data_IF_500837981959
#
_entry.id   IF_500837981959
#
_cell.length_a   1.000
_cell.length_b   1.000
_cell.length_c   1.000
_cell.angle_alpha   90.00
_cell.angle_beta   90.00
_cell.angle_gamma   90.00
#
_symmetry.space_group_name_H-M   'P 1'
#
loop_
_entity.id
_entity.type
_entity.pdbx_description
1 polymer ?
#
# COMPACT_ATOMS: atom_id res chain seq x y z
N UNK A 1 -3.90 0.30 31.93
CA UNK A 1 -4.60 0.91 32.48
C UNK A 1 -5.98 0.21 32.55
N UNK A 2 -7.18 0.40 33.30
CA UNK A 2 -8.31 -0.27 33.34
C UNK A 2 -9.08 0.53 32.62
N UNK A 3 -9.61 -0.45 31.68
CA UNK A 3 -10.97 0.57 30.83
C UNK A 3 -12.37 0.52 31.83
N UNK A 4 -12.50 0.52 33.16
CA UNK A 4 -13.29 1.38 33.95
C UNK A 4 -12.71 2.67 34.39
N UNK A 5 -11.50 2.86 34.77
CA UNK A 5 -11.03 4.16 35.10
C UNK A 5 -11.08 5.09 34.20
N UNK A 6 -10.75 4.81 32.50
CA UNK A 6 -11.09 5.86 31.23
C UNK A 6 -12.42 5.99 31.72
N UNK A 7 -13.44 4.52 31.39
CA UNK A 7 -14.71 4.99 31.48
C UNK A 7 -15.58 6.29 32.60
N UNK A 8 -14.68 6.36 33.36
CA UNK A 8 -15.56 6.85 34.80
C UNK A 8 -15.20 8.58 34.11
N UNK A 9 -13.37 8.39 33.99
CA UNK A 9 -13.12 10.41 33.90
C UNK A 9 -13.97 10.08 32.49
N UNK A 10 -14.29 9.86 31.50
CA UNK A 10 -15.29 10.16 30.36
C UNK A 10 -16.59 10.81 30.72
N UNK A 11 -17.22 9.68 31.71
CA UNK A 11 -18.51 10.03 31.79
C UNK A 11 -18.71 11.38 32.69
N UNK A 12 -17.81 11.16 33.87
CA UNK A 12 -17.76 12.43 34.58
C UNK A 12 -17.25 13.80 34.31
N UNK A 13 -16.64 13.42 32.82
CA UNK A 13 -16.18 15.01 32.40
C UNK A 13 -17.95 15.28 31.36
N UNK A 14 -18.37 14.09 30.77
CA UNK A 14 -19.52 14.61 30.02
C UNK A 14 -20.84 15.54 30.95
N UNK A 15 -20.74 14.48 32.16
CA UNK A 15 -21.55 15.28 33.07
C UNK A 15 -21.65 16.66 33.54
N UNK A 16 -19.90 16.57 33.79
CA UNK A 16 -19.57 18.41 34.25
C UNK A 16 -19.92 19.22 33.11
N UNK A 17 -19.34 18.76 31.78
CA UNK A 17 -20.03 19.49 30.69
C UNK A 17 -21.57 19.95 30.70
N UNK A 18 -22.48 18.91 30.91
CA UNK A 18 -23.95 18.97 30.00
C UNK A 18 -24.41 19.34 31.60
N UNK A 19 -24.07 19.59 32.76
CA UNK A 19 -24.65 20.21 33.61
C UNK A 19 -24.81 21.34 33.89
N UNK A 20 -24.12 22.51 33.13
CA UNK A 20 -24.13 23.42 32.62
C UNK A 20 -22.99 24.91 33.36
N UNK A 21 -22.11 23.93 33.46
CA UNK A 21 -21.06 24.26 34.53
C UNK A 21 -19.84 24.29 33.55
N UNK A 22 -19.82 24.77 31.81
CA UNK A 22 -18.52 25.19 31.32
C UNK A 22 -18.48 26.62 30.80
N UNK A 23 -17.30 27.21 30.73
CA UNK A 23 -17.71 28.34 30.05
C UNK A 23 -16.36 27.53 29.02
N UNK A 24 -17.51 28.13 27.55
CA UNK A 24 -16.71 27.90 26.55
C UNK A 24 -15.36 28.85 25.82
N UNK A 25 -15.17 29.48 26.68
CA UNK A 25 -14.16 30.70 26.53
C UNK A 25 -12.72 30.04 27.10
N UNK A 26 -12.85 29.31 27.91
CA UNK A 26 -11.52 28.31 28.52
C UNK A 26 -11.17 26.94 27.66
N UNK A 27 -12.19 26.68 26.32
CA UNK A 27 -11.24 25.61 25.55
C UNK A 27 -10.76 26.45 24.66
N UNK A 28 -9.30 25.61 24.56
CA UNK A 28 -8.87 26.38 23.32
C UNK A 28 -8.24 25.51 21.99
N UNK A 29 -9.76 24.77 21.64
CA UNK A 29 -9.71 24.66 20.62
C UNK A 29 -11.12 24.32 20.17
N UNK A 30 -10.88 23.95 18.94
CA UNK A 30 -13.34 24.20 18.31
C UNK A 30 -13.59 23.34 19.16
N UNK A 31 -14.87 23.62 19.26
CA UNK A 31 -16.20 22.90 19.97
C UNK A 31 -15.88 21.90 19.15
N UNK A 32 -15.77 20.62 19.62
CA UNK A 32 -16.47 19.13 18.83
C UNK A 32 -17.66 18.67 19.39
N UNK A 33 -18.54 18.30 18.54
CA UNK A 33 -19.80 17.62 19.39
C UNK A 33 -20.11 16.65 18.20
N UNK A 34 -20.59 15.37 19.29
CA UNK A 34 -22.01 14.66 17.94
C UNK A 34 -23.24 14.90 18.46
N UNK A 35 -24.00 14.20 17.31
CA UNK A 35 -25.43 14.30 17.55
C UNK A 35 -26.09 13.31 18.27
N UNK A 36 -26.22 12.81 19.62
CA UNK A 36 -27.26 11.67 19.90
C UNK A 36 -28.36 11.43 19.21
N UNK A 37 -28.44 9.57 19.07
CA UNK A 37 -29.41 9.20 18.51
C UNK A 37 -30.87 9.93 18.92
N UNK A 38 -31.13 10.45 19.96
CA UNK A 38 -32.49 11.18 21.15
C UNK A 38 -32.15 12.82 20.52
N UNK A 39 -31.41 12.64 19.49
CA UNK A 39 -31.31 14.54 19.18
C UNK A 39 -30.46 15.32 19.73
N UNK A 40 -30.34 14.87 20.78
CA UNK A 40 -29.26 15.58 21.81
C UNK A 40 -27.74 15.80 21.41
N UNK A 41 -27.80 17.30 21.35
CA UNK A 41 -26.00 17.13 21.53
C UNK A 41 -24.99 17.26 22.69
N UNK A 42 -24.11 16.08 22.10
CA UNK A 42 -22.81 15.95 23.06
C UNK A 42 -22.03 16.35 22.79
N UNK A 43 -20.92 17.20 23.76
CA UNK A 43 -20.11 18.26 23.25
C UNK A 43 -18.61 17.34 23.80
N UNK A 44 -17.81 17.19 23.85
CA UNK A 44 -16.45 17.15 23.92
C UNK A 44 -15.38 18.12 24.30
N UNK A 45 -15.01 18.20 25.66
CA UNK A 45 -13.58 18.40 25.77
C UNK A 45 -12.94 17.75 25.53
N UNK A 46 -11.42 18.99 25.49
CA UNK A 46 -10.20 18.32 25.45
C UNK A 46 -9.98 16.89 26.42
N UNK A 47 -10.56 16.92 27.58
CA UNK A 47 -10.41 16.13 28.56
C UNK A 47 -10.94 14.68 27.22
N UNK A 48 -12.76 15.44 27.56
CA UNK A 48 -13.30 13.75 27.03
C UNK A 48 -12.69 13.20 25.51
N UNK A 49 -12.43 13.85 24.61
CA UNK A 49 -11.43 13.68 23.39
C UNK A 49 -10.58 12.80 24.09
N UNK A 50 -9.19 13.02 25.25
CA UNK A 50 -8.23 12.19 25.62
C UNK A 50 -8.90 10.82 26.29
N UNK A 51 -9.94 10.84 26.93
CA UNK A 51 -10.50 9.55 27.60
C UNK A 51 -11.21 8.74 26.57
N UNK A 52 -11.79 9.36 25.28
CA UNK A 52 -12.48 8.81 24.19
C UNK A 52 -11.41 8.29 23.55
N UNK A 53 -9.87 8.32 22.85
CA UNK A 53 -8.76 7.89 22.48
C UNK A 53 -8.09 6.70 23.45
N UNK A 54 -8.42 6.75 24.92
CA UNK A 54 -7.50 6.32 25.31
C UNK A 54 -8.58 4.67 25.72
N UNK A 55 -9.51 5.38 26.18
CA UNK A 55 -11.19 4.03 25.97
C UNK A 55 -11.20 3.26 24.58
N UNK A 56 -11.01 3.93 23.21
CA UNK A 56 -10.94 3.12 22.18
C UNK A 56 -9.65 2.38 22.18
N UNK A 57 -8.82 2.80 22.38
CA UNK A 57 -7.06 1.87 22.18
C UNK A 57 -7.77 0.45 23.29
N UNK A 58 -7.94 0.86 24.21
CA UNK A 58 -8.08 -0.19 25.17
C UNK A 58 -9.49 -1.57 24.54
N UNK A 59 -10.47 -0.87 24.48
CA UNK A 59 -11.35 -1.94 23.79
C UNK A 59 -10.52 -2.21 22.35
N UNK A 60 -10.39 -1.39 21.46
CA UNK A 60 -9.69 -1.98 20.56
C UNK A 60 -8.47 -3.11 20.73
N UNK A 61 -7.47 -2.60 21.40
CA UNK A 61 -6.52 -3.96 21.36
C UNK A 61 -7.09 -5.59 21.68
N UNK A 62 -8.08 -5.42 22.63
CA UNK A 62 -9.25 -6.73 22.95
C UNK A 62 -10.44 -7.17 22.01
N UNK A 63 -10.56 -6.57 20.61
CA UNK A 63 -11.02 -7.42 19.65
C UNK A 63 -10.60 -8.81 19.22
N UNK A 64 -11.51 -9.60 19.10
CA UNK A 64 -11.10 -10.59 18.15
C UNK A 64 -10.52 -10.74 17.24
N UNK A 65 -9.43 -11.62 16.37
CA UNK A 65 -8.55 -11.15 15.61
C UNK A 65 -9.60 -11.48 14.43
N UNK A 66 -10.26 -12.46 14.25
CA UNK A 66 -11.78 -12.57 13.25
C UNK A 66 -12.59 -11.38 13.27
N UNK A 67 -12.60 -10.32 13.82
CA UNK A 67 -13.79 -9.49 13.35
C UNK A 67 -13.30 -8.48 12.64
N UNK A 68 -14.46 -7.65 11.74
CA UNK A 68 -13.88 -7.14 11.15
C UNK A 68 -12.83 -6.07 11.34
N UNK A 69 -12.09 -5.35 10.26
CA UNK A 69 -10.65 -4.57 10.36
C UNK A 69 -11.07 -3.52 10.42
N UNK A 70 -10.73 -2.33 11.44
CA UNK A 70 -11.35 -1.36 11.28
C UNK A 70 -10.06 -0.24 11.72
N UNK A 71 -10.21 0.73 11.21
CA UNK A 71 -8.78 1.99 11.24
C UNK A 71 -9.34 2.63 12.30
N UNK A 72 -7.91 2.36 13.38
CA UNK A 72 -8.40 3.06 15.03
C UNK A 72 -9.12 4.63 15.30
N UNK A 73 -8.66 5.23 14.15
CA UNK A 73 -9.62 6.47 14.06
C UNK A 73 -10.92 6.10 13.47
N UNK A 74 -11.41 6.00 12.81
CA UNK A 74 -13.02 5.24 12.15
C UNK A 74 -13.59 4.75 13.67
N UNK A 75 -12.90 3.89 14.42
CA UNK A 75 -13.47 2.90 15.48
C UNK A 75 -13.54 4.01 16.15
N UNK A 76 -12.76 5.03 17.06
CA UNK A 76 -13.22 6.12 18.16
C UNK A 76 -14.07 6.75 17.72
N UNK A 77 -14.24 6.95 16.37
CA UNK A 77 -15.65 7.66 15.84
C UNK A 77 -17.21 6.94 16.15
N UNK A 78 -16.66 5.87 16.08
CA UNK A 78 -17.96 4.37 16.19
C UNK A 78 -18.25 5.04 18.08
N UNK A 79 -17.09 4.43 18.37
CA UNK A 79 -17.11 4.33 20.03
C UNK A 79 -17.41 5.99 20.79
N UNK A 80 -16.69 7.31 19.97
CA UNK A 80 -17.52 8.33 20.55
C UNK A 80 -19.35 8.54 20.32
N UNK A 81 -19.19 7.59 19.27
CA UNK A 81 -21.27 8.26 18.83
C UNK A 81 -21.73 6.99 19.86
N UNK A 82 -21.35 5.87 20.38
CA UNK A 82 -21.61 5.17 21.14
C UNK A 82 -22.35 5.72 22.37
N UNK A 83 -20.66 5.73 22.96
CA UNK A 83 -20.71 6.37 24.37
C UNK A 83 -21.57 8.12 24.50
N UNK A 84 -21.85 8.97 23.36
CA UNK A 84 -22.61 10.18 23.23
C UNK A 84 -24.27 9.25 23.36
N UNK A 85 -24.45 8.78 22.60
CA UNK A 85 -26.03 7.81 21.95
C UNK A 85 -26.46 7.40 23.76
N UNK A 86 -25.13 6.00 24.26
CA UNK A 86 -25.66 5.92 26.05
C UNK A 86 -26.14 7.28 27.00
N UNK A 87 -24.79 8.50 26.92
CA UNK A 87 -24.95 9.05 27.93
C UNK A 87 -26.02 10.15 27.79
N UNK A 88 -26.62 10.07 26.82
CA UNK A 88 -27.73 10.64 26.37
C UNK A 88 -29.19 10.05 26.94
N UNK A 89 -29.19 9.09 26.76
CA UNK A 89 -29.83 8.08 27.90
C UNK A 89 -30.10 8.05 29.32
N UNK A 90 -28.77 8.46 30.27
CA UNK A 90 -28.76 7.88 31.09
C UNK A 90 -28.06 6.60 31.72
N UNK A 91 -27.60 5.74 30.25
CA UNK A 91 -27.25 4.70 30.69
C UNK A 91 -25.46 4.22 31.70
N UNK A 92 -24.96 5.84 31.99
CA UNK A 92 -23.88 5.20 32.78
C UNK A 92 -24.07 5.99 34.44
N UNK A 93 -25.23 5.71 34.33
CA UNK A 93 -25.78 7.02 35.56
C UNK A 93 -25.39 5.29 37.10
N UNK A 94 -25.66 4.29 36.74
CA UNK A 94 -25.37 3.21 37.80
C UNK A 94 -24.22 2.23 37.93
N UNK A 95 -22.72 2.84 36.44
CA UNK A 95 -22.27 2.66 35.90
C UNK A 95 -21.34 2.82 37.15
N UNK A 96 -20.97 4.41 37.27
CA UNK A 96 -20.45 5.29 37.91
C UNK A 96 -21.06 5.08 39.81
N UNK A 97 -22.02 4.90 39.98
CA UNK A 97 -22.38 4.62 41.54
C UNK A 97 -21.75 3.30 42.05
N UNK A 98 -22.18 1.91 41.46
CA UNK A 98 -22.03 0.77 41.46
C UNK A 98 -20.95 0.00 40.93
N UNK A 99 -20.29 0.55 40.09
CA UNK A 99 -19.19 -0.18 39.01
C UNK A 99 -19.88 -1.45 38.52
N UNK A 100 -21.07 -1.18 38.25
CA UNK A 100 -21.71 -2.68 37.82
C UNK A 100 -21.42 -2.60 35.94
N UNK A 101 -20.90 -3.67 35.42
CA UNK A 101 -20.31 -3.52 34.32
C UNK A 101 -21.14 -4.25 33.31
N UNK A 102 -22.86 -4.43 33.37
CA UNK A 102 -23.79 -3.89 32.69
C UNK A 102 -23.87 -3.07 31.29
N UNK A 103 -23.50 -1.36 31.69
CA UNK A 103 -22.87 -0.58 30.98
C UNK A 103 -22.00 -0.77 29.99
N UNK A 104 -20.76 -1.02 30.43
CA UNK A 104 -19.53 -1.52 29.56
C UNK A 104 -20.02 -2.86 28.69
N UNK A 105 -20.54 -3.73 28.87
CA UNK A 105 -20.99 -4.89 28.17
C UNK A 105 -21.75 -4.33 26.96
N UNK A 106 -22.70 -3.56 27.29
CA UNK A 106 -24.28 -2.87 26.56
C UNK A 106 -23.21 -1.69 25.53
N UNK A 107 -22.28 -0.97 25.77
CA UNK A 107 -21.23 -0.41 24.84
C UNK A 107 -20.75 -0.99 23.77
N UNK A 108 -20.19 -2.15 24.52
CA UNK A 108 -19.29 -2.74 23.32
C UNK A 108 -19.96 -3.19 22.93
N UNK A 109 -20.84 -3.99 22.96
CA UNK A 109 -22.65 -4.83 21.61
C UNK A 109 -22.55 -3.35 20.78
N UNK A 110 -23.22 -2.25 21.44
CA UNK A 110 -23.49 -1.43 20.54
C UNK A 110 -21.96 -0.88 19.58
N UNK A 111 -21.12 -1.24 20.08
CA UNK A 111 -20.18 -0.73 18.92
C UNK A 111 -19.87 -1.60 17.73
N UNK A 112 -19.91 -3.24 18.19
CA UNK A 112 -19.52 -4.24 17.42
C UNK A 112 -20.78 -4.10 16.27
N UNK A 113 -22.06 -3.78 17.11
CA UNK A 113 -23.60 -4.00 16.19
C UNK A 113 -23.17 -2.96 15.13
N UNK A 114 -22.83 -1.59 15.46
CA UNK A 114 -22.19 -0.83 14.04
C UNK A 114 -21.52 -0.71 13.98
N UNK A 115 -19.63 -1.63 13.44
CA UNK A 115 -19.46 -2.30 12.58
C UNK A 115 -19.74 -3.16 12.10
N UNK A 116 -20.43 -4.08 12.82
CA UNK A 116 -21.37 -5.05 11.56
C UNK A 116 -22.38 -4.61 10.61
N UNK A 117 -22.89 -3.77 10.92
CA UNK A 117 -23.95 -2.80 9.99
C UNK A 117 -22.62 -2.18 9.05
N UNK A 118 -21.54 -2.23 8.97
CA UNK A 118 -20.38 -1.36 7.85
C UNK A 118 -20.64 -2.31 6.78
N UNK A 119 -20.61 -2.10 5.07
CA UNK A 119 -20.35 -3.11 4.71
C UNK A 119 -19.00 -4.02 4.54
N UNK A 120 -19.26 -5.45 4.40
CA UNK A 120 -17.93 -6.16 4.42
C UNK A 120 -17.13 -6.70 3.64
N UNK A 121 -17.12 -6.02 2.08
CA UNK A 121 -17.13 -5.98 1.15
C UNK A 121 -16.70 -4.94 0.24
N UNK A 122 -15.80 -4.93 -0.31
CA UNK A 122 -15.44 -3.73 -1.23
C UNK A 122 -14.55 -4.27 -2.31
N UNK A 123 -14.60 -3.78 -3.90
CA UNK A 123 -13.91 -3.94 -4.61
C UNK A 123 -13.38 -2.47 -5.10
N UNK A 124 -12.19 -2.69 -5.08
CA UNK A 124 -11.53 -0.76 -5.77
C UNK A 124 -10.45 -1.16 -6.74
N UNK A 125 -10.95 0.06 -7.47
CA UNK A 125 -10.24 0.56 -8.59
C UNK A 125 -8.76 1.22 -8.72
N UNK A 126 -7.71 0.97 -8.87
CA UNK A 126 -7.39 2.44 -8.87
C UNK A 126 -6.26 2.22 -10.86
N UNK A 127 -6.74 3.58 -10.73
CA UNK A 127 -5.83 4.05 -12.40
C UNK A 127 -4.50 3.82 -12.46
N UNK A 128 -3.88 3.32 -13.17
CA UNK A 128 -2.27 2.70 -13.33
C UNK A 128 -1.76 3.16 -14.06
N UNK A 129 -0.24 3.60 -14.82
CA UNK A 129 0.39 3.17 -15.34
C UNK A 129 0.89 2.25 -15.61
N UNK A 130 0.35 0.77 -16.86
CA UNK A 130 0.79 -0.15 -16.95
C UNK A 130 1.76 -0.28 -17.87
N UNK A 131 2.58 -1.31 -18.62
CA UNK A 131 3.52 -1.60 -19.61
C UNK A 131 2.37 -2.32 -20.53
N UNK A 132 1.13 -2.79 -20.35
CA UNK A 132 0.40 -3.25 -21.49
C UNK A 132 0.23 -4.44 -21.20
N UNK A 133 0.50 -5.09 -20.13
CA UNK A 133 -0.30 -6.51 -19.86
C UNK A 133 -1.67 -6.74 -20.43
N UNK A 134 -2.45 -5.56 -20.24
CA UNK A 134 -3.98 -5.84 -20.39
C UNK A 134 -4.76 -5.86 -21.40
N UNK A 135 -3.57 -5.55 -22.79
CA UNK A 135 -4.48 -4.41 -23.84
C UNK A 135 -4.77 -5.71 -24.69
N UNK A 136 -4.60 -7.00 -24.89
CA UNK A 136 -4.97 -8.20 -25.62
C UNK A 136 -6.34 -8.28 -24.72
N UNK A 137 -5.72 -8.57 -23.26
CA UNK A 137 -7.03 -9.64 -22.46
C UNK A 137 -6.70 -8.94 -21.06
N UNK A 138 -7.77 -9.00 -20.14
CA UNK A 138 -7.59 -8.88 -18.90
C UNK A 138 -6.57 -9.44 -18.35
N UNK A 139 -5.82 -9.01 -17.90
CA UNK A 139 -4.63 -10.27 -17.12
C UNK A 139 -4.59 -10.08 -15.43
N UNK A 140 -4.35 -11.17 -14.81
CA UNK A 140 -4.62 -11.77 -13.23
C UNK A 140 -3.32 -11.94 -12.74
N UNK A 141 -2.86 -11.62 -11.52
CA UNK A 141 -2.09 -12.25 -10.97
C UNK A 141 -2.57 -11.65 -9.52
N UNK A 142 -2.74 -13.32 -8.51
CA UNK A 142 -3.28 -13.09 -7.62
C UNK A 142 -4.34 -12.80 -7.58
N UNK A 143 -4.72 -11.59 -6.37
CA UNK A 143 -6.32 -11.28 -6.36
C UNK A 143 -6.39 -9.93 -7.25
N UNK A 144 -5.46 -9.22 -7.95
CA UNK A 144 -5.36 -7.80 -8.74
C UNK A 144 -6.18 -8.62 -10.09
N UNK A 145 -6.79 -8.15 -10.43
CA UNK A 145 -7.34 -8.09 -12.63
C UNK A 145 -6.43 -6.30 -13.23
N UNK A 146 -6.02 -6.62 -14.12
CA UNK A 146 -5.59 -5.19 -15.02
C UNK A 146 -6.54 -5.28 -15.72
N UNK A 147 -6.76 -4.39 -16.08
CA UNK A 147 -8.16 -3.94 -17.21
C UNK A 147 -7.57 -2.46 -18.32
N UNK A 148 -7.73 -2.92 -19.19
CA UNK A 148 -8.15 -1.44 -19.91
C UNK A 148 -9.42 -0.45 -19.67
N UNK A 149 -9.44 1.07 -19.77
CA UNK A 149 -10.54 1.72 -19.64
C UNK A 149 -11.64 0.90 -20.16
N UNK A 150 -11.59 0.35 -21.41
CA UNK A 150 -12.55 0.37 -22.12
C UNK A 150 -13.41 -0.78 -21.43
N UNK A 151 -12.57 -1.95 -21.48
CA UNK A 151 -12.94 -3.22 -20.07
C UNK A 151 -13.64 -2.86 -19.13
N UNK A 152 -12.54 -2.05 -17.95
CA UNK A 152 -13.30 -1.17 -17.18
C UNK A 152 -14.90 -0.71 -17.07
N UNK A 153 -15.01 0.04 -17.92
CA UNK A 153 -16.18 0.65 -18.13
C UNK A 153 -17.09 0.14 -18.36
N UNK A 154 -17.03 -0.91 -19.18
CA UNK A 154 -17.84 -2.32 -19.86
C UNK A 154 -18.53 -3.13 -18.53
N UNK A 155 -17.35 -3.69 -17.69
CA UNK A 155 -17.53 -4.08 -16.03
C UNK A 155 -18.58 -3.40 -14.99
N UNK A 156 -18.82 -1.66 -15.13
CA UNK A 156 -19.04 -1.20 -13.94
C UNK A 156 -20.63 -0.36 -14.42
N UNK A 157 -21.15 0.12 -13.24
CA UNK A 157 -22.09 1.03 -13.67
C UNK A 157 -22.68 1.45 -12.46
N UNK A 158 -23.38 2.83 -12.41
CA UNK A 158 -24.07 3.90 -11.55
C UNK A 158 -25.23 3.07 -10.67
N UNK A 159 -25.87 2.95 -9.67
CA UNK A 159 -27.02 2.75 -9.28
C UNK A 159 -28.04 3.33 -10.28
N UNK A 160 -29.61 2.99 -10.78
CA UNK A 160 -30.31 3.43 -11.28
C UNK A 160 -30.65 4.84 -10.73
N UNK A 161 -30.85 4.91 -9.55
CA UNK A 161 -31.41 6.18 -8.47
C UNK A 161 -30.25 6.97 -8.42
N UNK A 162 -28.54 6.48 -8.58
CA UNK A 162 -27.99 8.02 -9.23
C UNK A 162 -27.92 8.18 -10.50
N UNK A 163 -28.12 7.86 -11.38
CA UNK A 163 -28.48 8.08 -12.83
C UNK A 163 -29.49 9.04 -13.36
N UNK A 164 -30.55 8.69 -12.33
CA UNK A 164 -31.79 9.91 -12.28
C UNK A 164 -31.54 11.18 -11.78
N UNK A 165 -30.80 11.16 -10.46
CA UNK A 165 -30.69 12.24 -9.46
C UNK A 165 -29.68 13.32 -9.80
N UNK A 166 -28.68 12.82 -10.11
CA UNK A 166 -27.10 13.22 -10.15
C UNK A 166 -27.34 14.86 -11.39
N UNK A 167 -26.98 15.44 -11.04
CA UNK A 167 -27.42 17.07 -11.47
C UNK A 167 -28.50 17.50 -12.71
N UNK A 168 -29.32 16.83 -11.99
CA UNK A 168 -30.45 16.68 -13.04
C UNK A 168 -30.63 16.61 -14.49
N UNK A 169 -29.38 15.69 -15.05
CA UNK A 169 -29.07 15.03 -16.03
C UNK A 169 -29.49 13.73 -16.88
N UNK A 170 -30.45 13.72 -16.43
CA UNK A 170 -30.60 11.80 -16.64
C UNK A 170 -30.76 11.51 -17.94
N UNK A 171 -30.62 11.45 -18.76
CA UNK A 171 -30.15 11.39 -20.33
C UNK A 171 -28.73 11.24 -20.52
N UNK A 172 -28.09 12.21 -20.54
CA UNK A 172 -26.58 11.96 -20.46
C UNK A 172 -25.79 11.32 -19.00
N UNK A 173 -26.83 10.87 -17.69
CA UNK A 173 -26.07 10.25 -16.79
C UNK A 173 -26.13 8.31 -17.06
N UNK A 174 -27.50 8.73 -18.08
CA UNK A 174 -28.00 7.05 -18.80
C UNK A 174 -26.55 6.64 -19.74
N UNK A 175 -26.10 7.48 -20.36
CA UNK A 175 -25.46 7.55 -21.75
C UNK A 175 -24.08 7.56 -21.52
N UNK A 176 -23.54 7.40 -19.93
CA UNK A 176 -22.11 8.13 -19.07
C UNK A 176 -21.18 6.88 -19.91
N UNK A 177 -21.45 6.00 -19.95
CA UNK A 177 -20.38 5.11 -20.87
C UNK A 177 -20.09 5.21 -21.94
N UNK A 178 -20.80 6.03 -22.63
CA UNK A 178 -20.66 6.26 -24.24
C UNK A 178 -20.37 7.63 -24.70
N UNK A 179 -20.51 8.46 -23.79
CA UNK A 179 -20.02 9.26 -24.13
C UNK A 179 -18.46 10.19 -23.19
N UNK A 180 -18.02 9.01 -22.32
CA UNK A 180 -17.03 8.99 -21.57
C UNK A 180 -16.16 8.27 -22.83
N UNK A 181 -16.15 6.91 -23.02
CA UNK A 181 -15.53 6.33 -24.53
C UNK A 181 -15.12 6.75 -25.09
N UNK A 182 -16.29 7.63 -25.99
CA UNK A 182 -15.81 8.72 -26.94
C UNK A 182 -15.22 10.03 -26.52
N UNK A 183 -14.53 10.68 -25.64
CA UNK A 183 -14.10 11.79 -24.58
C UNK A 183 -12.41 11.10 -24.36
N UNK A 184 -12.25 9.36 -23.92
CA UNK A 184 -11.08 8.83 -24.26
C UNK A 184 -10.60 9.46 -25.28
N UNK A 185 -11.09 8.89 -26.76
CA UNK A 185 -10.64 8.49 -28.06
C UNK A 185 -10.21 10.44 -28.55
N UNK A 186 -10.36 11.07 -27.82
CA UNK A 186 -10.20 12.40 -28.28
C UNK A 186 -10.07 13.18 -26.81
N UNK A 187 -8.47 12.83 -25.96
CA UNK A 187 -8.11 13.40 -25.10
C UNK A 187 -7.53 14.83 -25.21
N UNK A 188 -7.23 15.38 -26.29
CA UNK A 188 -6.92 17.14 -26.07
C UNK A 188 -8.47 17.76 -26.94
N UNK A 189 -9.60 17.21 -26.90
CA UNK A 189 -10.86 17.93 -26.74
C UNK A 189 -11.08 18.50 -25.36
N UNK A 190 -11.08 20.21 -25.17
CA UNK A 190 -11.44 20.26 -23.85
C UNK A 190 -13.15 20.72 -23.82
N UNK A 191 -13.77 20.15 -24.16
CA UNK A 191 -14.87 20.38 -24.02
C UNK A 191 -15.49 19.81 -23.28
N UNK A 192 -16.51 19.97 -22.25
CA UNK A 192 -17.30 19.93 -20.65
C UNK A 192 -18.39 18.49 -21.15
N UNK A 193 -17.68 17.48 -20.39
CA UNK A 193 -18.59 16.37 -20.25
C UNK A 193 -19.58 16.86 -19.65
N UNK A 194 -20.79 16.09 -20.10
CA UNK A 194 -22.13 16.32 -19.32
C UNK A 194 -22.06 14.96 -18.37
N UNK A 195 -23.27 15.45 -16.98
CA UNK A 195 -23.72 14.27 -16.06
C UNK A 195 -22.60 13.11 -15.53
N UNK A 196 -22.49 12.63 -15.14
CA UNK A 196 -21.50 11.06 -14.84
C UNK A 196 -20.18 11.19 -15.17
N UNK A 197 -20.22 11.38 -17.02
CA UNK A 197 -19.12 10.97 -17.68
C UNK A 197 -18.12 11.88 -17.44
N UNK A 198 -18.32 13.25 -16.63
CA UNK A 198 -17.38 14.31 -16.36
C UNK A 198 -16.67 13.99 -15.02
N UNK A 199 -17.14 13.78 -14.17
CA UNK A 199 -16.78 13.39 -12.99
C UNK A 199 -15.52 11.94 -12.93
N UNK A 200 -16.22 10.87 -13.55
CA UNK A 200 -15.42 10.30 -14.69
C UNK A 200 -14.08 10.34 -15.11
N UNK A 201 -14.37 11.04 -16.45
CA UNK A 201 -13.60 11.28 -17.01
C UNK A 201 -11.91 11.78 -15.64
N UNK A 202 -12.42 12.51 -15.30
CA UNK A 202 -11.52 13.44 -14.55
C UNK A 202 -10.49 12.24 -13.57
N UNK A 203 -11.04 11.03 -12.87
CA UNK A 203 -10.86 10.03 -12.61
C UNK A 203 -9.72 9.15 -13.34
N UNK A 204 -9.57 8.93 -14.54
CA UNK A 204 -9.53 8.02 -15.30
C UNK A 204 -8.90 8.55 -16.80
N UNK A 205 -9.08 9.48 -16.94
CA UNK A 205 -8.60 10.28 -18.18
C UNK A 205 -6.54 9.81 -17.93
N UNK A 206 -6.06 9.88 -17.08
CA UNK A 206 -4.14 9.92 -17.22
C UNK A 206 -3.98 9.00 -17.65
N UNK A 207 -4.45 7.84 -17.14
CA UNK A 207 -3.61 6.31 -16.56
C UNK A 207 -4.47 5.64 -17.78
N UNK A 208 -3.81 4.70 -18.73
CA UNK A 208 -4.41 4.17 -19.95
C UNK A 208 -5.59 2.63 -18.73
N UNK A 209 -4.85 2.26 -18.04
CA UNK A 209 -5.33 1.08 -17.53
C UNK A 209 -6.17 1.20 -16.31
N UNK A 210 -6.82 0.31 -15.55
CA UNK A 210 -7.24 0.33 -14.51
C UNK A 210 -6.67 -0.85 -13.63
N UNK A 211 -6.22 -1.10 -12.58
CA UNK A 211 -6.16 -2.46 -11.45
C UNK A 211 -7.38 -2.74 -10.45
N UNK A 212 -8.44 -3.90 -10.29
CA UNK A 212 -9.12 -4.11 -9.92
C UNK A 212 -9.15 -4.77 -8.70
N UNK A 213 -8.63 -4.81 -7.47
CA UNK A 213 -8.57 -5.83 -6.18
C UNK A 213 -10.05 -5.98 -5.52
N UNK A 214 -10.56 -6.57 -4.60
CA UNK A 214 -11.76 -6.90 -3.70
C UNK A 214 -11.16 -7.01 -2.46
N UNK A 215 -11.41 -6.59 -1.36
CA UNK A 215 -11.03 -6.24 -0.02
C UNK A 215 -12.51 -6.75 0.85
N UNK A 216 -12.04 -7.78 1.38
CA UNK A 216 -13.13 -8.51 2.67
C UNK A 216 -12.76 -7.81 3.90
N UNK A 217 -13.90 -8.12 5.21
CA UNK A 217 -13.29 -8.14 6.36
C UNK A 217 -12.68 -6.69 6.95
N UNK A 218 -12.51 -6.01 6.06
CA UNK A 218 -12.13 -4.35 6.58
C UNK A 218 -13.08 -3.48 6.05
N UNK A 219 -13.25 -2.21 6.69
CA UNK A 219 -14.26 -1.01 6.93
C UNK A 219 -13.29 -0.58 5.27
N UNK A 220 -14.23 0.45 5.00
CA UNK A 220 -14.07 0.67 3.56
C UNK A 220 -12.38 1.62 3.53
N UNK A 221 -12.38 2.83 4.08
CA UNK A 221 -11.00 3.40 4.23
C UNK A 221 -9.41 2.30 4.14
N UNK A 222 -10.04 1.37 5.32
CA UNK A 222 -8.84 0.68 5.64
C UNK A 222 -8.55 -0.44 4.64
N UNK A 223 -9.55 -1.11 3.96
CA UNK A 223 -9.89 -1.82 2.98
C UNK A 223 -9.04 -1.36 1.52
N UNK A 224 -9.49 0.42 1.41
CA UNK A 224 -8.23 0.90 0.50
C UNK A 224 -7.03 0.96 0.39
N UNK A 225 -6.48 1.68 2.12
CA UNK A 225 -4.82 1.00 2.10
C UNK A 225 -4.37 -0.29 1.98
N UNK A 226 -5.13 -1.76 2.16
CA UNK A 226 -4.71 -2.57 1.92
C UNK A 226 -5.09 -3.29 -0.01
N UNK A 227 -6.09 -3.00 -0.73
CA UNK A 227 -6.23 -2.84 -1.60
C UNK A 227 -5.37 -2.01 -2.92
N UNK A 228 -4.56 -0.81 -2.12
CA UNK A 228 -3.36 -0.05 -2.80
C UNK A 228 -2.06 -0.73 -2.31
N UNK A 229 -1.80 -0.73 -1.42
CA UNK A 229 -0.82 -1.93 -1.18
C UNK A 229 -0.08 -2.88 -1.89
N UNK A 230 -1.67 -4.01 -2.13
CA UNK A 230 -1.50 -5.28 -3.14
C UNK A 230 -1.44 -4.58 -4.60
N UNK A 231 -2.15 -3.54 -4.87
CA UNK A 231 -2.13 -3.26 -6.58
C UNK A 231 -0.86 -3.17 -7.00
N UNK A 232 -0.14 -2.03 -5.85
CA UNK A 232 1.60 -1.61 -5.82
C UNK A 232 2.11 -2.63 -6.11
N UNK A 233 2.11 -3.63 -4.93
CA UNK A 233 2.91 -5.23 -4.85
C UNK A 233 2.66 -6.03 -6.50
N UNK A 234 1.39 -6.26 -6.90
CA UNK A 234 1.52 -6.30 -8.06
C UNK A 234 2.04 -5.67 -9.02
N UNK A 235 2.11 -4.37 -9.10
CA UNK A 235 3.24 -3.85 -10.55
C UNK A 235 4.66 -4.26 -10.22
N UNK A 236 5.10 -3.70 -9.27
CA UNK A 236 6.52 -4.29 -8.51
C UNK A 236 6.93 -5.82 -8.62
N UNK A 237 5.94 -6.44 -8.48
CA UNK A 237 6.13 -8.09 -9.00
C UNK A 237 6.25 -8.18 -10.24
N UNK A 238 5.46 -7.64 -11.07
CA UNK A 238 5.76 -7.50 -12.47
C UNK A 238 7.19 -7.26 -13.43
N UNK A 239 6.99 -6.16 -12.77
CA UNK A 239 8.34 -5.18 -13.02
C UNK A 239 9.51 -5.74 -12.36
N UNK A 240 9.62 -6.38 -11.39
CA UNK A 240 10.45 -7.17 -10.85
C UNK A 240 11.20 -8.74 -11.63
N UNK A 241 9.71 -9.45 -12.54
CA UNK A 241 9.92 -10.48 -13.38
C UNK A 241 10.35 -9.89 -14.65
N UNK A 242 10.27 -8.92 -15.26
CA UNK A 242 10.52 -8.05 -16.28
C UNK A 242 11.84 -8.19 -16.44
N UNK A 243 12.47 -7.19 -15.27
CA UNK A 243 13.89 -7.50 -14.53
C UNK A 243 14.80 -6.07 -15.00
N UNK A 244 14.06 -5.07 -15.68
CA UNK A 244 15.14 -3.78 -16.21
C UNK A 244 13.97 -2.76 -15.17
N UNK A 245 14.98 -1.41 -14.39
CA UNK A 245 14.58 -0.25 -14.15
C UNK A 245 13.40 0.26 -14.50
N UNK A 246 13.35 0.38 -15.86
CA UNK A 246 12.83 0.94 -16.53
C UNK A 246 11.36 0.62 -16.38
N UNK A 247 11.11 -0.78 -15.96
CA UNK A 247 9.66 -0.68 -16.13
C UNK A 247 9.12 -0.46 -14.35
N UNK A 248 9.94 -0.18 -13.58
CA UNK A 248 9.53 0.63 -12.19
C UNK A 248 9.43 1.97 -12.87
N UNK A 249 9.70 2.71 -13.58
CA UNK A 249 9.44 4.20 -13.72
C UNK A 249 8.48 3.69 -14.50
N UNK A 250 7.63 3.00 -15.28
CA UNK A 250 6.39 3.17 -16.14
C UNK A 250 5.22 2.39 -15.14
N UNK A 251 5.45 1.56 -14.20
CA UNK A 251 4.43 0.68 -13.50
C UNK A 251 4.31 1.25 -12.47
N UNK A 252 3.20 2.19 -12.48
CA UNK A 252 2.65 2.72 -10.60
C UNK A 252 1.00 3.51 -10.84
N UNK A 253 0.81 3.20 -9.44
CA UNK A 253 -0.64 4.17 -9.12
C UNK A 253 -0.62 5.35 -9.78
N UNK A 254 -1.86 5.80 -10.29
CA UNK A 254 -1.90 7.18 -10.58
C UNK A 254 -0.99 8.11 -9.43
N UNK A 255 -1.71 7.88 -8.10
CA UNK A 255 -1.27 8.55 -6.53
C UNK A 255 0.09 8.31 -6.32
N UNK A 256 1.05 7.86 -7.50
CA UNK A 256 2.72 7.37 -6.91
C UNK A 256 3.26 8.34 -7.69
N UNK A 257 4.79 8.86 -7.34
CA UNK A 257 5.85 9.51 -7.82
C UNK A 257 5.87 8.22 -9.33
N UNK A 258 5.61 9.11 -9.98
CA UNK A 258 6.51 8.58 -11.77
C UNK A 258 7.68 10.02 -12.35
N UNK A 259 8.61 9.20 -12.43
CA UNK A 259 9.34 9.86 -13.52
C UNK A 259 8.67 10.83 -14.38
N UNK A 260 9.38 12.07 -14.92
CA UNK A 260 8.46 12.71 -15.91
C UNK A 260 9.34 11.77 -17.01
N UNK A 261 8.25 11.92 -18.51
CA UNK A 261 9.44 11.66 -19.80
C UNK A 261 10.35 12.11 -20.13
N UNK A 262 10.82 13.16 -20.15
CA UNK A 262 11.61 13.97 -20.51
C UNK A 262 11.88 15.10 -19.41
N UNK A 263 13.01 16.00 -19.54
CA UNK A 263 13.34 17.22 -18.68
C UNK A 263 14.36 18.12 -20.16
N UNK A 264 13.68 18.98 -19.43
CA UNK A 264 14.76 20.70 -20.15
C UNK A 264 15.58 21.25 -19.36
N UNK A 265 16.80 21.76 -19.50
CA UNK A 265 17.55 22.16 -19.30
C UNK A 265 18.27 23.56 -19.14
N UNK A 266 18.00 24.51 -18.59
CA UNK A 266 18.71 25.56 -19.63
C UNK A 266 20.22 25.80 -18.50
N UNK A 267 21.40 26.42 -19.49
CA UNK A 267 23.01 26.79 -19.08
C UNK A 267 22.93 28.34 -19.36
N UNK A 268 24.09 28.86 -18.58
CA UNK A 268 24.82 30.39 -19.04
C UNK A 268 25.76 30.26 -18.90
N UNK A 269 26.65 30.87 -19.47
CA UNK A 269 27.91 31.37 -19.40
C UNK A 269 27.95 32.44 -19.59
N UNK A 270 28.92 33.34 -18.75
CA UNK A 270 29.58 34.86 -19.17
C UNK A 270 28.44 35.92 -19.53
N UNK A 271 27.18 35.34 -19.22
CA UNK A 271 26.17 36.19 -19.57
C UNK A 271 25.19 35.93 -20.66
N UNK A 272 25.59 35.04 -21.16
CA UNK A 272 25.15 34.30 -22.54
C UNK A 272 24.11 33.25 -22.20
N UNK A 273 23.26 33.04 -22.64
CA UNK A 273 22.33 31.30 -22.51
C UNK A 273 22.48 30.79 -23.78
N UNK A 274 22.78 29.33 -23.20
CA UNK A 274 23.12 28.23 -24.32
C UNK A 274 21.61 27.82 -24.92
N UNK A 275 21.58 26.67 -25.60
CA UNK A 275 19.87 26.88 -26.26
C UNK A 275 19.91 25.71 -25.14
N UNK A 276 18.44 25.53 -24.93
CA UNK A 276 18.12 24.76 -23.84
C UNK A 276 18.41 23.12 -24.89
N UNK A 277 19.13 22.26 -23.07
CA UNK A 277 19.18 20.54 -23.40
C UNK A 277 17.78 20.14 -23.38
N UNK A 278 18.02 18.98 -23.96
CA UNK A 278 16.47 18.03 -23.70
C UNK A 278 16.84 16.85 -23.40
N UNK A 279 16.87 16.07 -22.75
CA UNK A 279 17.11 14.69 -21.89
C UNK A 279 15.77 13.77 -21.84
N UNK A 280 15.61 12.67 -22.09
CA UNK A 280 14.64 11.55 -22.60
C UNK A 280 14.54 10.63 -21.15
N UNK A 281 13.91 10.60 -20.47
CA UNK A 281 14.12 9.47 -19.35
C UNK A 281 13.48 8.50 -19.30
N UNK A 282 14.15 7.36 -18.89
CA UNK A 282 13.83 5.53 -18.89
C UNK A 282 13.00 4.83 -18.78
N UNK A 283 11.91 6.02 -18.48
CA UNK A 283 10.61 5.55 -18.80
C UNK A 283 9.84 4.86 -19.76
N UNK A 284 9.67 4.11 -20.13
CA UNK A 284 9.21 2.96 -21.30
C UNK A 284 7.56 3.24 -21.36
N UNK A 285 6.70 3.62 -22.41
CA UNK A 285 5.14 3.93 -22.13
C UNK A 285 4.61 2.24 -22.12
N UNK A 286 5.13 1.90 -22.92
CA UNK A 286 3.89 0.46 -23.25
C UNK A 286 5.08 -0.79 -24.18
N UNK A 287 4.98 -1.46 -23.98
CA UNK A 287 5.31 -3.09 -24.60
C UNK A 287 4.26 -3.29 -26.04
N UNK A 288 5.39 -3.42 -27.08
CA UNK A 288 4.10 -4.22 -28.06
C UNK A 288 3.24 -5.28 -27.59
N UNK A 289 2.43 -6.19 -28.05
CA UNK A 289 1.83 -7.26 -27.43
C UNK A 289 2.62 -8.38 -27.87
N UNK A 290 3.66 -8.67 -28.81
CA UNK A 290 4.28 -9.41 -29.30
C UNK A 290 5.47 -9.81 -28.08
N UNK A 291 5.48 -8.54 -27.58
CA UNK A 291 6.98 -8.29 -26.07
C UNK A 291 6.12 -8.90 -24.90
N UNK A 292 4.92 -8.23 -24.74
CA UNK A 292 4.14 -8.54 -23.51
C UNK A 292 3.91 -10.67 -23.47
N UNK A 293 4.02 -10.85 -24.48
CA UNK A 293 3.36 -12.40 -24.98
C UNK A 293 4.84 -12.90 -24.56
N UNK A 294 6.13 -12.77 -24.91
CA UNK A 294 7.16 -13.34 -24.57
C UNK A 294 7.14 -13.20 -23.13
N UNK A 295 7.37 -11.69 -22.66
CA UNK A 295 7.71 -11.17 -21.58
C UNK A 295 6.95 -12.51 -20.49
N UNK A 296 5.71 -12.70 -20.66
CA UNK A 296 4.73 -13.38 -20.06
C UNK A 296 4.91 -15.00 -19.82
N UNK A 297 5.48 -14.66 -21.05
CA UNK A 297 5.64 -16.72 -20.96
C UNK A 297 7.06 -16.99 -20.51
N UNK A 298 8.29 -16.21 -20.64
CA UNK A 298 9.28 -15.76 -19.24
C UNK A 298 8.82 -16.08 -18.34
N UNK A 299 8.11 -15.41 -17.69
CA UNK A 299 7.87 -15.53 -16.24
C UNK A 299 6.87 -15.98 -16.14
N UNK A 300 6.35 -17.34 -17.14
CA UNK A 300 5.31 -18.54 -16.39
C UNK A 300 5.65 -18.93 -15.05
N UNK A 301 6.83 -19.38 -15.14
CA UNK A 301 7.21 -20.02 -13.77
C UNK A 301 7.05 -19.32 -12.24
N UNK A 302 7.47 -17.55 -12.41
CA UNK A 302 7.56 -17.12 -11.43
C UNK A 302 6.25 -16.52 -11.18
N UNK A 303 5.09 -16.85 -12.01
CA UNK A 303 4.04 -15.55 -11.65
C UNK A 303 3.25 -16.87 -10.29
N UNK A 304 3.20 -17.75 -10.29
CA UNK A 304 2.29 -18.58 -9.49
C UNK A 304 2.67 -18.14 -7.87
N UNK A 305 4.18 -18.02 -7.72
CA UNK A 305 4.64 -17.78 -6.63
C UNK A 305 4.12 -15.97 -6.17
N UNK A 306 4.33 -15.01 -6.84
CA UNK A 306 3.62 -13.72 -6.82
C UNK A 306 2.50 -13.66 -6.45
N UNK A 307 1.56 -14.63 -7.03
CA UNK A 307 0.04 -15.15 -7.09
C UNK A 307 -0.43 -14.75 -5.97
N UNK A 308 0.76 -16.21 -5.37
CA UNK A 308 0.51 -16.78 -3.94
C UNK A 308 0.96 -16.06 -3.19
N UNK A 309 1.85 -14.95 -2.95
CA UNK A 309 2.01 -14.17 -2.29
C UNK A 309 0.98 -12.67 -2.11
N UNK A 310 0.81 -12.29 -3.03
CA UNK A 310 -0.36 -11.69 -3.41
C UNK A 310 -1.90 -12.00 -2.45
N UNK A 311 -1.98 -13.28 -2.91
CA UNK A 311 -3.47 -13.84 -2.04
C UNK A 311 -2.71 -13.61 -0.33
N UNK A 312 -1.61 -14.45 0.06
CA UNK A 312 -1.38 -14.28 1.40
C UNK A 312 -1.67 -12.55 2.04
N UNK A 313 -1.38 -11.52 1.13
CA UNK A 313 -1.90 -10.34 1.63
C UNK A 313 -2.92 -10.23 1.84
N UNK A 314 -4.00 -10.03 0.75
CA UNK A 314 -5.84 -9.80 1.32
C UNK A 314 -5.79 -11.04 2.00
N UNK A 315 -5.86 -11.97 1.88
CA UNK A 315 -6.36 -13.19 2.64
C UNK A 315 -5.27 -14.07 4.22
N UNK A 316 -4.81 -12.88 4.76
CA UNK A 316 -3.73 -13.76 5.27
C UNK A 316 -4.22 -15.03 6.54
N UNK A 317 -5.57 -15.16 6.85
CA UNK A 317 -6.12 -15.99 7.61
C UNK A 317 -6.19 -17.52 6.29
N UNK A 318 -6.58 -17.59 5.65
CA UNK A 318 -6.53 -18.64 4.01
C UNK A 318 -4.76 -18.67 3.54
N UNK A 319 -4.46 -18.12 3.81
CA UNK A 319 -2.92 -18.43 3.79
C UNK A 319 -1.76 -19.05 4.81
N UNK A 320 -1.00 -20.01 4.09
CA UNK A 320 -0.08 -20.60 5.13
C UNK A 320 0.96 -19.63 5.77
N UNK A 321 1.81 -19.17 4.49
CA UNK A 321 2.76 -18.47 5.39
C UNK A 321 2.65 -16.62 5.50
N UNK A 322 1.45 -16.10 6.00
CA UNK A 322 0.97 -14.67 5.89
C UNK A 322 2.00 -13.66 5.69
N UNK A 323 3.14 -14.18 7.50
CA UNK A 323 4.38 -13.29 7.60
C UNK A 323 5.13 -13.10 6.44
N UNK A 324 5.93 -14.42 6.12
CA UNK A 324 6.54 -14.45 5.00
C UNK A 324 6.15 -13.71 4.01
N UNK A 325 4.75 -13.93 3.31
CA UNK A 325 4.47 -12.94 2.21
C UNK A 325 4.22 -11.61 2.35
N UNK A 326 3.94 -10.86 3.54
CA UNK A 326 4.31 -10.02 4.03
C UNK A 326 5.97 -9.05 3.85
N UNK A 327 7.02 -9.63 4.52
CA UNK A 327 7.86 -9.47 4.50
C UNK A 327 8.33 -9.34 3.29
N UNK A 328 8.39 -10.37 2.34
CA UNK A 328 8.67 -10.20 1.14
C UNK A 328 8.46 -8.88 0.14
N UNK A 329 6.83 -8.72 0.46
CA UNK A 329 6.07 -7.64 -0.39
C UNK A 329 6.96 -6.44 0.66
N UNK A 330 7.11 -6.61 1.42
CA UNK A 330 7.42 -5.41 2.03
C UNK A 330 9.24 -4.93 1.18
N UNK A 331 9.71 -6.05 1.10
CA UNK A 331 10.94 -5.97 0.88
C UNK A 331 11.04 -5.65 -0.94
N UNK A 332 10.34 -5.80 -1.86
CA UNK A 332 9.79 -5.67 -2.98
C UNK A 332 9.60 -4.29 -3.01
N UNK A 333 9.11 -3.88 -1.98
CA UNK A 333 8.46 -2.05 -1.98
C UNK A 333 9.79 -1.62 -2.11
N UNK A 334 10.89 -1.69 -0.93
CA UNK A 334 12.21 -1.15 -1.12
C UNK A 334 13.24 -1.48 -2.20
N UNK A 335 12.85 -2.43 -2.30
CA UNK A 335 12.99 -2.89 -4.19
C UNK A 335 13.17 -2.10 -5.39
N UNK A 336 11.22 -1.67 -5.42
CA UNK A 336 10.93 -0.84 -6.58
C UNK A 336 11.40 0.64 -6.41
N UNK A 337 11.35 1.29 -4.80
CA UNK A 337 11.52 2.15 -4.41
C UNK A 337 13.21 2.40 -4.91
N UNK A 338 14.13 1.80 -4.86
CA UNK A 338 15.22 1.86 -5.53
C UNK A 338 15.22 1.96 -6.45
N UNK A 339 14.61 1.18 -7.15
CA UNK A 339 15.09 1.23 -8.69
C UNK A 339 14.37 2.59 -9.27
N UNK A 340 13.00 3.39 -8.63
CA UNK A 340 12.38 4.52 -8.79
C UNK A 340 13.30 5.90 -8.56
N UNK A 341 14.26 5.97 -7.25
CA UNK A 341 15.19 6.57 -7.13
C UNK A 341 16.00 7.61 -8.05
N UNK A 342 16.08 8.45 -7.98
CA UNK A 342 17.20 9.22 -8.86
C UNK A 342 18.58 9.38 -8.20
N UNK A 343 18.62 9.29 -6.91
CA UNK A 343 20.08 9.32 -6.52
C UNK A 343 20.57 7.64 -6.30
N UNK A 344 21.86 7.55 -7.18
CA UNK A 344 22.85 6.46 -6.72
C UNK A 344 23.08 5.63 -5.69
N UNK A 345 23.72 6.63 -4.78
CA UNK A 345 23.44 6.38 -3.30
C UNK A 345 22.06 6.13 -2.35
N UNK A 346 21.04 6.81 -2.72
CA UNK A 346 20.12 6.00 -1.83
C UNK A 346 19.14 5.17 -2.45
N UNK A 347 19.31 5.05 -3.69
CA UNK A 347 19.27 3.47 -4.54
C UNK A 347 20.07 2.81 -3.99
N UNK A 348 20.97 2.56 -3.97
CA UNK A 348 22.27 1.56 -3.12
C UNK A 348 21.83 1.54 -1.87
N UNK A 349 20.98 2.35 -0.84
CA UNK A 349 20.42 2.11 0.33
C UNK A 349 18.96 1.34 0.51
N UNK A 350 18.19 1.44 -0.02
CA UNK A 350 17.13 1.02 -0.58
C UNK A 350 16.84 -0.41 -0.76
N UNK A 351 18.44 -0.93 -1.83
CA UNK A 351 18.60 -2.15 -2.29
C UNK A 351 18.79 -2.92 -1.32
N UNK A 352 20.05 -2.52 -0.66
CA UNK A 352 20.53 -3.14 1.09
C UNK A 352 19.09 -2.96 2.16
N UNK A 353 18.41 -2.10 2.12
CA UNK A 353 17.46 -2.09 2.71
C UNK A 353 16.40 -3.67 2.29
N UNK A 354 16.00 -4.09 0.83
CA UNK A 354 15.54 -4.89 0.92
C UNK A 354 15.68 -6.16 1.23
N UNK A 355 17.38 -6.17 0.82
CA UNK A 355 18.06 -7.62 1.27
C UNK A 355 17.77 -7.76 3.12
N UNK A 356 18.26 -6.30 4.02
CA UNK A 356 18.21 -6.66 5.09
C UNK A 356 16.48 -7.26 5.84
N UNK A 357 15.54 -6.83 5.05
CA UNK A 357 14.41 -6.77 4.94
C UNK A 357 14.03 -8.47 5.35
N UNK A 358 14.74 -9.09 4.42
CA UNK A 358 14.44 -10.51 3.79
C UNK A 358 15.17 -11.47 4.94
N UNK A 359 16.08 -10.76 5.09
CA UNK A 359 17.32 -11.30 6.34
C UNK A 359 17.03 -11.11 7.55
N UNK A 360 15.61 -10.48 7.68
CA UNK A 360 15.28 -10.37 9.28
C UNK A 360 16.11 -9.22 10.12
N UNK A 361 16.38 -7.92 9.26
CA UNK A 361 17.19 -7.40 9.89
C UNK A 361 18.67 -7.94 10.48
N UNK A 362 19.52 -9.28 9.59
CA UNK A 362 20.40 -9.75 10.09
C UNK A 362 21.22 -8.88 9.35
N UNK A 363 21.93 -7.65 9.46
CA UNK A 363 22.70 -7.52 8.59
C UNK A 363 23.69 -7.86 7.79
N UNK A 364 24.84 -7.73 7.55
CA UNK A 364 26.04 -8.33 6.75
C UNK A 364 25.61 -9.72 7.05
N UNK A 365 25.95 -10.12 8.01
CA UNK A 365 26.12 -11.35 8.28
C UNK A 365 24.95 -12.14 7.89
N UNK A 366 23.57 -12.08 8.54
CA UNK A 366 22.55 -12.44 8.24
C UNK A 366 22.07 -12.42 6.29
N UNK A 367 22.61 -11.58 5.58
CA UNK A 367 22.38 -11.46 4.34
C UNK A 367 23.33 -12.15 3.89
N UNK A 368 24.72 -11.82 3.85
CA UNK A 368 25.36 -13.14 3.64
C UNK A 368 25.17 -14.78 3.48
N UNK A 369 24.61 -15.05 4.53
CA UNK A 369 24.25 -16.37 5.23
C UNK A 369 23.04 -16.41 4.40
N UNK A 370 21.92 -15.77 4.07
CA UNK A 370 20.68 -16.03 2.95
C UNK A 370 20.90 -15.85 1.87
N UNK A 371 21.87 -15.06 1.41
CA UNK A 371 22.43 -14.80 -0.08
C UNK A 371 22.98 -16.36 -0.61
N UNK A 372 24.05 -16.81 0.02
CA UNK A 372 24.64 -18.15 0.10
C UNK A 372 23.70 -19.22 -0.12
N UNK A 373 22.17 -19.39 0.54
CA UNK A 373 22.00 -20.47 1.06
C UNK A 373 20.43 -20.19 -0.19
N UNK A 374 20.52 -18.79 -0.78
CA UNK A 374 19.45 -19.07 -1.87
C UNK A 374 20.23 -19.05 -3.11
N UNK A 375 21.32 -18.43 -3.18
CA UNK A 375 22.25 -18.56 -4.54
C UNK A 375 22.81 -20.17 -4.77
N UNK A 376 22.78 -20.85 -3.57
CA UNK A 376 24.27 -21.79 -3.66
C UNK A 376 25.66 -21.31 -4.08
N UNK A 377 26.01 -20.22 -4.11
CA UNK A 377 27.24 -19.23 -4.05
C UNK A 377 27.73 -19.15 -2.82
N UNK A 378 29.09 -19.82 -2.87
CA UNK A 378 29.69 -19.56 -1.70
C UNK A 378 30.53 -18.50 -1.27
N UNK A 379 30.26 -17.95 0.11
CA UNK A 379 30.80 -16.42 0.24
C UNK A 379 32.24 -16.33 -0.39
N UNK A 380 33.37 -16.85 -0.67
CA UNK A 380 34.83 -16.68 -1.07
C UNK A 380 34.71 -16.93 -2.78
N UNK A 381 33.80 -16.63 -3.00
CA UNK A 381 33.76 -17.06 -4.78
C UNK A 381 33.65 -16.07 -5.17
N UNK A 382 34.18 -15.49 -6.36
CA UNK A 382 34.72 -14.50 -7.13
C UNK A 382 33.22 -14.03 -7.79
N UNK A 383 32.58 -12.95 -7.30
CA UNK A 383 31.26 -13.19 -8.45
C UNK A 383 31.31 -11.64 -9.37
N UNK A 384 32.27 -10.58 -9.09
CA UNK A 384 32.70 -9.75 -9.53
C UNK A 384 34.01 -9.49 -10.46
N UNK A 385 34.23 -9.80 -11.75
CA UNK A 385 35.18 -10.37 -12.40
C UNK A 385 36.49 -9.02 -12.46
N UNK A 386 36.01 -7.60 -13.35
CA UNK A 386 36.71 -6.52 -13.26
C UNK A 386 36.06 -4.91 -12.63
N UNK A 387 36.91 -4.16 -12.92
CA UNK A 387 38.04 -3.89 -12.68
C UNK A 387 38.16 -4.27 -11.22
N UNK A 388 37.79 -4.17 -10.51
CA UNK A 388 37.86 -4.65 -8.95
C UNK A 388 37.14 -5.86 -8.55
N UNK A 389 38.03 -6.65 -8.57
CA UNK A 389 37.36 -8.47 -7.87
C UNK A 389 36.40 -8.21 -6.92
N UNK A 390 35.70 -8.85 -6.55
CA UNK A 390 34.42 -8.97 -5.54
C UNK A 390 34.41 -10.20 -5.13
N UNK A 391 34.44 -10.96 -4.10
CA UNK A 391 33.94 -12.54 -3.81
C UNK A 391 32.48 -11.81 -3.07
N UNK A 392 31.63 -12.68 -3.56
CA UNK A 392 30.26 -12.96 -2.51
C UNK A 392 29.77 -11.55 -1.13
N UNK A 393 30.96 -12.80 -0.61
CA UNK A 393 30.92 -11.74 1.07
C UNK A 393 31.53 -10.19 0.35
N UNK A 394 32.51 -10.31 0.03
CA UNK A 394 32.67 -8.71 -0.23
C UNK A 394 31.79 -7.78 -0.75
N UNK A 395 31.05 -8.52 -1.63
CA UNK A 395 29.60 -7.65 -2.38
C UNK A 395 28.77 -7.20 -1.51
N UNK A 396 27.81 -8.27 -0.83
CA UNK A 396 27.30 -8.30 0.46
C UNK A 396 27.57 -7.39 1.24
N UNK A 397 29.13 -7.32 1.62
CA UNK A 397 29.55 -6.72 2.89
C UNK A 397 29.32 -4.74 2.04
N UNK A 398 29.85 -4.64 0.75
CA UNK A 398 30.38 -3.15 0.28
C UNK A 398 28.32 -2.87 -0.02
N UNK A 399 27.47 -3.95 -0.54
CA UNK A 399 26.11 -3.00 -0.59
C UNK A 399 25.86 -2.77 1.12
N UNK A 400 25.99 -3.37 2.34
CA UNK A 400 25.14 -3.35 3.40
C UNK A 400 26.01 -2.37 3.81
N UNK A 401 27.60 -2.65 4.68
CA UNK A 401 28.25 -1.72 5.36
C UNK A 401 28.31 -0.13 4.54
N UNK A 402 28.77 -0.56 3.73
CA UNK A 402 29.75 1.16 2.71
C UNK A 402 28.41 1.43 2.16
N UNK A 403 27.31 0.88 1.82
CA UNK A 403 25.64 1.18 0.89
C UNK A 403 24.87 1.47 2.09
N UNK A 404 24.39 0.69 2.59
CA UNK A 404 22.91 1.17 3.26
C UNK A 404 23.47 1.89 4.79
N UNK A 405 24.35 0.97 5.17
CA UNK A 405 24.73 1.26 7.16
C UNK A 405 25.30 2.79 6.69
N UNK A 406 26.60 3.10 5.82
CA UNK A 406 26.92 5.02 6.16
C UNK A 406 26.16 5.88 5.12
N UNK A 407 25.07 5.47 3.94
CA UNK A 407 24.53 6.46 3.59
C UNK A 407 23.16 6.77 4.36
N UNK A 408 22.98 5.92 5.20
CA UNK A 408 21.84 6.47 6.15
C UNK A 408 22.76 6.95 7.27
N UNK A 409 23.68 6.42 7.51
CA UNK A 409 24.02 7.53 8.82
C UNK A 409 24.72 9.10 8.51
N UNK A 410 24.59 8.85 7.33
CA UNK A 410 25.45 10.56 6.83
C UNK A 410 26.66 10.71 6.90
N UNK A 411 27.64 9.35 6.77
CA UNK A 411 28.95 9.23 7.13
C UNK A 411 29.97 9.23 5.33
N UNK A 412 28.97 9.23 4.71
CA UNK A 412 29.82 10.00 3.21
C UNK A 412 30.08 11.71 3.02
N UNK A 413 30.88 12.05 3.03
CA UNK A 413 31.32 13.46 3.18
C UNK A 413 30.89 13.97 1.58
N UNK A 414 31.00 13.39 0.80
CA UNK A 414 31.16 14.11 -1.11
C UNK A 414 29.77 13.01 -1.51
N UNK A 415 28.64 13.97 -1.91
CA UNK A 415 27.93 13.55 -2.57
C UNK A 415 27.47 13.64 -3.61
N UNK A 416 28.52 14.01 -4.34
CA UNK A 416 28.92 14.22 -6.06
C UNK A 416 29.57 12.42 -6.17
N UNK A 417 30.06 11.84 -5.26
CA UNK A 417 30.47 10.65 -5.72
C UNK A 417 29.87 9.78 -6.19
N UNK A 418 30.11 9.09 -7.32
CA UNK A 418 29.20 7.95 -8.22
C UNK A 418 28.77 6.38 -7.71
N UNK A 419 27.83 6.34 -7.37
CA UNK A 419 27.16 4.94 -6.96
C UNK A 419 26.27 4.24 -7.65
N UNK A 420 26.72 4.40 -9.36
CA UNK A 420 25.89 3.78 -10.55
C UNK A 420 26.54 2.62 -10.73
N UNK A 421 27.91 2.16 -10.51
CA UNK A 421 28.17 0.69 -10.52
C UNK A 421 27.91 -0.19 -9.36
N UNK A 422 27.73 0.45 -8.21
CA UNK A 422 27.43 -0.39 -6.74
C UNK A 422 25.76 -0.43 -6.76
N UNK A 423 24.84 0.56 -7.64
CA UNK A 423 23.26 0.34 -8.37
C UNK A 423 23.47 -0.60 -8.55
N UNK A 424 23.94 -0.82 -9.79
CA UNK A 424 23.72 -1.78 -10.75
C UNK A 424 23.76 -3.25 -9.94
N UNK A 425 25.16 -3.29 -9.47
CA UNK A 425 25.61 -4.65 -8.47
C UNK A 425 24.11 -4.76 -7.59
N UNK A 426 24.09 -3.99 -6.91
CA UNK A 426 22.83 -3.90 -5.80
C UNK A 426 21.79 -4.42 -6.19
N UNK A 427 20.78 -3.56 -7.08
CA UNK A 427 20.27 -4.29 -7.94
C UNK A 427 20.07 -6.00 -8.15
N UNK A 428 20.64 -5.74 -9.17
CA UNK A 428 21.00 -7.58 -9.71
C UNK A 428 20.70 -8.46 -8.68
N UNK A 429 21.51 -8.64 -7.59
CA UNK A 429 21.60 -9.27 -6.45
C UNK A 429 20.03 -9.29 -5.72
N UNK A 430 19.81 -8.36 -5.54
CA UNK A 430 18.33 -7.96 -4.49
C UNK A 430 17.24 -9.10 -5.77
N UNK A 431 17.63 -8.45 -6.89
CA UNK A 431 16.27 -8.96 -7.57
C UNK A 431 16.56 -10.56 -8.00
N UNK A 432 17.87 -11.09 -7.86
CA UNK A 432 17.88 -12.52 -7.79
C UNK A 432 17.23 -12.96 -5.98
N UNK A 433 17.47 -12.38 -5.43
CA UNK A 433 17.39 -13.13 -3.80
C UNK A 433 15.47 -12.62 -4.26
N UNK A 434 15.15 -11.75 -4.20
CA UNK A 434 13.70 -11.23 -4.02
C UNK A 434 13.01 -12.62 -5.15
N UNK A 435 13.54 -12.96 -6.16
CA UNK A 435 12.69 -13.67 -7.13
C UNK A 435 12.77 -15.49 -6.68
N UNK A 436 14.36 -15.89 -6.01
CA UNK A 436 14.51 -16.54 -5.29
C UNK A 436 13.49 -17.45 -4.20
N UNK A 437 13.21 -16.27 -3.42
CA UNK A 437 13.09 -16.25 -2.06
C UNK A 437 11.03 -16.42 -2.30
N UNK A 438 10.67 -15.61 -3.85
CA UNK A 438 9.24 -15.75 -3.89
C UNK A 438 9.07 -17.46 -4.38
N UNK A 439 9.87 -18.09 -5.08
CA UNK A 439 10.11 -19.15 -5.67
C UNK A 439 9.79 -20.28 -4.42
N UNK A 440 10.90 -20.14 -3.27
CA UNK A 440 11.09 -21.40 -2.51
C UNK A 440 9.70 -21.15 -1.39
N UNK A 441 9.60 -19.59 -1.60
CA UNK A 441 7.72 -19.77 -0.68
C UNK A 441 6.50 -20.48 -1.02
N UNK A 442 6.56 -20.49 -2.14
CA UNK A 442 5.68 -21.24 -3.03
C UNK A 442 5.40 -22.82 -2.23
N UNK A 443 6.79 -23.02 -2.25
CA UNK A 443 6.77 -24.55 -2.06
C UNK A 443 7.34 -24.73 -0.64
N UNK A 444 7.41 -24.19 0.31
CA UNK A 444 7.79 -23.99 1.71
C UNK A 444 6.42 -24.57 2.67
N UNK A 445 7.64 -25.31 3.05
CA UNK A 445 6.44 -26.38 4.24
C UNK A 445 6.22 -26.05 5.89
N UNK A 446 7.72 -25.30 6.39
CA UNK A 446 7.74 -25.23 7.41
C UNK A 446 6.85 -24.23 7.83
N UNK A 447 7.31 -23.68 9.20
CA UNK A 447 6.72 -22.60 10.33
C UNK A 447 6.90 -20.95 9.43
N UNK A 448 5.82 -20.17 9.36
CA UNK A 448 5.57 -18.85 9.01
C UNK A 448 6.37 -17.81 9.65
N UNK A 449 7.83 -18.08 9.91
CA UNK A 449 8.76 -17.56 10.71
C UNK A 449 9.75 -16.61 9.95
N UNK A 450 10.47 -15.75 10.92
CA UNK A 450 10.86 -14.23 10.11
C UNK A 450 12.25 -14.47 9.18
N UNK A 451 12.78 -15.72 9.78
CA UNK A 451 14.43 -15.88 9.41
C UNK A 451 14.23 -17.17 8.16
N UNK A 452 12.90 -17.43 8.03
CA UNK A 452 12.17 -18.74 7.65
C UNK A 452 13.23 -18.42 5.93
N UNK A 453 13.39 -17.74 4.96
CA UNK A 453 14.29 -17.10 3.56
C UNK A 453 15.25 -17.87 4.10
N UNK A 454 16.35 -17.78 5.00
CA UNK A 454 17.60 -18.11 5.10
C UNK A 454 18.04 -19.23 5.28
N UNK A 455 16.84 -20.56 5.42
CA UNK A 455 16.80 -21.66 5.58
C UNK A 455 16.12 -22.49 4.64
N UNK A 456 15.05 -22.24 4.00
CA UNK A 456 13.87 -22.29 2.90
C UNK A 456 14.63 -23.27 2.00
N UNK A 457 14.50 -24.69 2.28
CA UNK A 457 15.30 -25.79 1.28
C UNK A 457 15.29 -24.94 -0.43
N UNK A 458 15.94 -25.31 -0.97
CA UNK A 458 16.00 -25.26 -2.47
C UNK A 458 14.63 -26.32 -3.40
N UNK A 459 14.15 -25.34 -4.10
CA UNK A 459 13.32 -26.07 -4.93
C UNK A 459 13.94 -27.77 -5.57
N UNK A 460 12.67 -28.88 -4.97
CA UNK A 460 13.18 -30.26 -5.35
C UNK A 460 13.32 -30.26 -7.23
N UNK A 461 14.39 -29.91 -8.01
CA UNK A 461 14.28 -30.15 -9.25
C UNK A 461 12.98 -30.89 -9.62
N UNK A 462 11.75 -31.01 -10.27
CA UNK A 462 10.94 -31.58 -11.11
C UNK A 462 11.73 -31.93 -11.88
N UNK A 463 12.52 -32.88 -12.03
CA UNK A 463 12.78 -33.84 -13.36
C UNK A 463 12.06 -33.66 -14.95
N UNK A 464 12.08 -32.36 -15.63
CA UNK A 464 11.30 -32.50 -16.65
C UNK A 464 11.62 -33.67 -17.57
N UNK A 465 10.59 -34.28 -17.52
CA UNK A 465 10.42 -35.36 -18.50
C UNK A 465 10.18 -34.64 -19.79
#
# INVERSE_FOLDING_TARGET
MALKDELIALVTELDRVHSGAISWCDEFEMPDFVTAANGMQRHFTRNARKAVMRLSEVIYSNRLHSSLKVELEKYEKIVRQVVADMHAEGEFETFCKTGDKTAVKKMKALIEEQIASIAQEYTHYFPAWTVGVERESPFTIGPVRFLTRAQWIDSVDFPESGKERFLDSPEANHQWKEILKQALQKPRDLAPLEGLAGVVYGAVNECPSLLEVTIRDYEKEYSRKLAKLVCKTALDAISLGLGGAEFFHQQALQEERLPPVGSYSLIGSNGFLWLPGISLSKRIPHLSDAHVAQALAHMANILPAFSSILNGLVNPAGHKHPKLANRWATALDWFGEGNRESSDAIAVAKFGTCLDVLSCGGKYEGIAQMVTHLTGIKEDTQVIQEPLPRTLKQLVKDIYDEGRSKILHGTYFDRLESFSRERQRAAHLAKIVLIESALRLEHYIGDDEDKAFSAMPARQSTNAA
#
